data_IF_927966240300
#
_entry.id   IF_927966240300
#
_cell.length_a   1.000
_cell.length_b   1.000
_cell.length_c   1.000
_cell.angle_alpha   90.00
_cell.angle_beta   90.00
_cell.angle_gamma   90.00
#
_symmetry.space_group_name_H-M   'P 1'
#
loop_
_entity.id
_entity.type
_entity.pdbx_description
1 polymer ?
#
# COMPACT_ATOMS: atom_id res chain seq x y z
N UNK A 1 -24.28 -44.88 40.57
CA UNK A 1 -24.78 -44.43 39.12
C UNK A 1 -24.91 -43.38 38.35
N UNK A 2 -26.07 -42.98 39.13
CA UNK A 2 -26.69 -41.42 38.42
C UNK A 2 -24.99 -40.42 38.17
N UNK A 3 -24.88 -40.38 39.29
CA UNK A 3 -23.33 -38.88 39.92
C UNK A 3 -21.87 -39.84 38.58
N UNK A 4 -22.29 -41.03 38.16
CA UNK A 4 -20.98 -41.73 37.69
C UNK A 4 -21.37 -41.27 35.72
N UNK A 5 -22.47 -41.31 35.38
CA UNK A 5 -23.09 -40.83 34.46
C UNK A 5 -23.20 -39.14 34.21
N UNK A 6 -23.30 -38.75 35.01
CA UNK A 6 -22.79 -37.12 35.11
C UNK A 6 -21.94 -36.89 34.60
N UNK A 7 -20.74 -37.11 35.40
CA UNK A 7 -19.34 -37.03 35.46
C UNK A 7 -18.42 -37.50 33.86
N UNK A 8 -19.46 -38.81 33.00
CA UNK A 8 -18.63 -38.94 31.99
C UNK A 8 -19.39 -38.16 30.92
N UNK A 9 -20.63 -37.51 31.26
CA UNK A 9 -21.33 -36.24 29.81
C UNK A 9 -20.11 -35.35 30.24
N UNK A 10 -19.89 -34.86 31.62
CA UNK A 10 -19.05 -33.72 31.42
C UNK A 10 -17.63 -33.91 30.71
N UNK A 11 -17.03 -34.88 30.90
CA UNK A 11 -15.58 -35.14 30.55
C UNK A 11 -16.00 -35.33 28.88
N UNK A 12 -17.04 -35.98 28.35
CA UNK A 12 -17.09 -36.06 26.83
C UNK A 12 -17.22 -34.38 26.39
N UNK A 13 -17.87 -33.90 27.13
CA UNK A 13 -18.47 -32.11 26.81
C UNK A 13 -16.93 -31.70 26.70
N UNK A 14 -15.92 -31.73 27.45
CA UNK A 14 -14.61 -31.43 28.01
C UNK A 14 -13.27 -31.76 26.44
N UNK A 15 -13.63 -33.01 26.46
CA UNK A 15 -13.09 -34.32 25.29
C UNK A 15 -13.60 -33.17 23.48
N UNK A 16 -14.92 -32.78 23.87
CA UNK A 16 -15.29 -32.21 22.20
C UNK A 16 -14.81 -30.73 22.21
N UNK A 17 -14.77 -30.09 23.32
CA UNK A 17 -14.26 -28.43 23.07
C UNK A 17 -13.51 -27.80 22.82
N UNK A 18 -12.15 -28.82 22.72
CA UNK A 18 -10.37 -28.50 22.00
C UNK A 18 -10.75 -28.54 20.09
N UNK A 19 -11.22 -29.04 19.66
CA UNK A 19 -11.37 -29.27 18.07
C UNK A 19 -11.69 -27.42 17.35
N UNK A 20 -11.65 -26.71 17.66
CA UNK A 20 -12.09 -25.02 17.52
C UNK A 20 -11.01 -24.47 17.43
N UNK A 21 -9.34 -25.15 16.95
CA UNK A 21 -8.69 -24.15 16.43
C UNK A 21 -8.78 -24.21 15.15
N UNK A 22 -9.86 -23.12 14.69
CA UNK A 22 -10.06 -23.06 12.91
C UNK A 22 -8.37 -22.68 13.01
N UNK A 23 -7.95 -23.30 11.77
CA UNK A 23 -6.59 -22.93 11.07
C UNK A 23 -7.30 -21.49 10.00
N UNK A 24 -6.39 -20.89 11.43
CA UNK A 24 -7.01 -19.30 10.05
C UNK A 24 -5.11 -19.63 8.96
N UNK A 25 -6.09 -20.39 8.07
CA UNK A 25 -5.36 -20.38 6.57
C UNK A 25 -4.42 -19.05 6.51
N UNK A 26 -2.76 -19.10 6.74
CA UNK A 26 -2.16 -18.31 6.69
C UNK A 26 -2.64 -17.29 5.33
N UNK A 27 -2.49 -16.31 5.63
CA UNK A 27 -2.54 -15.51 5.09
C UNK A 27 -1.38 -15.43 4.28
N UNK A 28 -0.57 -15.79 2.77
CA UNK A 28 0.54 -15.69 2.77
C UNK A 28 0.50 -14.04 2.29
N UNK A 29 1.32 -13.53 3.36
CA UNK A 29 1.70 -12.05 3.70
C UNK A 29 2.04 -11.71 2.51
N UNK A 30 1.89 -11.36 1.38
CA UNK A 30 2.67 -10.89 0.26
C UNK A 30 2.86 -9.54 0.31
N UNK A 31 4.14 -9.38 0.52
CA UNK A 31 4.84 -8.04 0.34
C UNK A 31 5.86 -7.40 -0.85
N UNK A 32 5.70 -6.21 -0.90
CA UNK A 32 6.27 -5.53 -2.54
C UNK A 32 7.61 -6.19 -1.78
N UNK A 33 8.75 -6.07 -3.00
CA UNK A 33 10.03 -6.71 -3.58
C UNK A 33 10.75 -5.96 -4.49
N UNK A 34 11.44 -5.57 -4.51
CA UNK A 34 11.89 -4.87 -5.66
C UNK A 34 11.08 -3.58 -6.03
N UNK A 35 10.12 -3.17 -5.86
CA UNK A 35 8.98 -2.35 -6.16
C UNK A 35 7.56 -3.00 -6.95
N UNK A 36 8.01 -4.29 -6.70
CA UNK A 36 7.06 -4.62 -7.71
C UNK A 36 6.06 -5.83 -6.27
N UNK A 37 4.96 -5.87 -6.46
CA UNK A 37 4.13 -6.86 -5.36
C UNK A 37 3.09 -7.68 -6.61
N UNK A 38 3.30 -8.93 -6.23
CA UNK A 38 2.57 -9.84 -7.11
C UNK A 38 1.42 -10.51 -6.79
N UNK A 39 0.22 -9.93 -6.24
CA UNK A 39 -1.40 -10.42 -6.67
C UNK A 39 -1.83 -11.23 -7.39
N UNK A 40 -1.46 -11.71 -8.53
CA UNK A 40 -2.20 -12.64 -9.34
C UNK A 40 -2.36 -13.80 -8.78
N UNK A 41 -2.44 -14.16 -7.71
CA UNK A 41 -3.03 -15.70 -7.23
C UNK A 41 -3.55 -14.97 -5.91
N UNK A 42 -3.58 -13.66 -5.76
CA UNK A 42 -4.55 -12.87 -5.02
C UNK A 42 -6.30 -12.80 -4.95
N UNK A 43 -6.81 -13.61 -4.31
CA UNK A 43 -8.44 -13.80 -4.11
C UNK A 43 -8.71 -12.76 -3.50
N UNK A 44 -9.24 -11.44 -3.88
CA UNK A 44 -10.07 -10.34 -3.05
C UNK A 44 -11.49 -11.09 -2.21
N UNK A 45 -11.82 -11.73 -2.44
CA UNK A 45 -13.34 -12.66 -2.30
C UNK A 45 -13.13 -12.91 -1.42
N UNK A 46 -12.12 -14.20 -0.68
CA UNK A 46 -11.58 -14.98 0.32
C UNK A 46 -10.83 -14.10 1.01
N UNK A 47 -9.84 -13.28 0.98
CA UNK A 47 -8.78 -12.58 2.05
C UNK A 47 -8.66 -11.15 1.69
N UNK A 48 -9.75 -10.55 1.12
CA UNK A 48 -10.23 -9.40 0.94
C UNK A 48 -9.31 -8.31 0.42
N UNK A 49 -8.94 -7.15 1.48
CA UNK A 49 -7.85 -5.76 0.88
C UNK A 49 -6.53 -6.19 0.95
N UNK A 50 -5.62 -6.31 -0.26
CA UNK A 50 -4.82 -6.62 -0.53
C UNK A 50 -3.27 -5.42 0.18
N UNK A 51 -2.85 -5.78 0.99
CA UNK A 51 -2.07 -4.82 1.47
C UNK A 51 -0.90 -4.54 0.83
N UNK A 52 -0.52 -2.72 0.15
CA UNK A 52 0.54 -2.49 -0.36
C UNK A 52 2.19 -2.43 -0.02
N UNK A 53 1.94 -3.23 1.34
CA UNK A 53 3.34 -2.98 2.31
C UNK A 53 4.35 -3.86 1.52
N UNK A 54 5.48 -3.53 1.78
CA UNK A 54 7.32 -4.03 1.30
C UNK A 54 7.70 -2.90 0.68
N UNK A 55 8.95 -3.48 -0.16
CA UNK A 55 9.62 -2.49 -0.81
C UNK A 55 9.04 -1.68 -2.16
N UNK A 56 9.36 -0.54 -1.87
CA UNK A 56 9.11 0.32 -2.91
C UNK A 56 9.94 0.76 -4.02
N UNK A 57 10.07 1.31 -4.79
CA UNK A 57 10.96 2.52 -5.55
C UNK A 57 10.07 3.72 -5.20
N UNK A 58 11.64 4.83 -4.54
CA UNK A 58 11.63 5.78 -4.24
C UNK A 58 12.48 6.26 -4.61
N UNK A 59 12.03 7.67 -5.70
CA UNK A 59 12.65 8.91 -6.09
C UNK A 59 12.83 9.92 -5.72
N UNK A 60 14.20 10.29 -4.98
CA UNK A 60 14.16 11.54 -4.11
C UNK A 60 14.20 12.74 -5.00
N UNK A 61 13.95 13.64 -4.67
CA UNK A 61 14.06 15.47 -5.29
C UNK A 61 13.73 15.12 -6.51
N UNK A 62 12.89 14.19 -7.08
CA UNK A 62 12.42 13.98 -8.62
C UNK A 62 10.78 14.06 -8.28
N UNK A 63 9.85 15.05 -9.03
CA UNK A 63 8.89 15.22 -9.31
C UNK A 63 8.48 14.19 -11.00
N UNK A 64 8.22 12.60 -10.69
CA UNK A 64 8.12 12.00 -11.87
C UNK A 64 6.61 12.25 -12.87
N UNK A 65 6.55 12.10 -14.04
CA UNK A 65 5.05 11.66 -14.47
C UNK A 65 5.47 10.35 -14.68
N UNK A 66 4.30 9.66 -14.85
CA UNK A 66 3.90 8.39 -14.87
C UNK A 66 4.59 7.45 -15.50
N UNK A 67 4.99 7.98 -17.03
CA UNK A 67 6.08 7.21 -17.94
C UNK A 67 6.86 7.51 -18.33
N UNK A 68 7.80 8.21 -17.43
CA UNK A 68 9.14 8.57 -17.63
C UNK A 68 9.81 7.48 -16.61
N UNK A 69 10.58 7.33 -17.33
CA UNK A 69 11.59 6.38 -16.78
C UNK A 69 13.13 6.92 -16.22
N UNK A 70 13.18 6.94 -14.82
CA UNK A 70 14.50 7.29 -14.22
C UNK A 70 15.35 5.98 -13.44
N UNK A 71 16.48 6.71 -13.77
CA UNK A 71 17.80 5.63 -13.08
C UNK A 71 18.31 6.01 -11.72
N UNK A 72 17.29 6.93 -11.14
CA UNK A 72 17.94 7.08 -9.89
C UNK A 72 16.83 6.49 -8.73
N UNK A 73 16.32 5.45 -8.71
CA UNK A 73 15.64 4.92 -7.85
C UNK A 73 16.02 3.87 -6.86
N UNK A 74 15.30 4.24 -5.60
CA UNK A 74 16.12 3.80 -4.69
C UNK A 74 15.25 3.08 -4.22
N UNK A 75 15.40 1.28 -3.15
CA UNK A 75 14.66 0.87 -3.29
C UNK A 75 14.55 1.15 -0.84
N UNK A 76 12.85 1.42 -0.85
CA UNK A 76 12.01 1.51 0.91
C UNK A 76 11.02 1.11 1.11
N UNK A 77 11.03 0.80 2.33
CA UNK A 77 9.85 0.21 3.02
C UNK A 77 8.81 0.70 3.48
N UNK A 78 7.42 0.59 2.74
CA UNK A 78 5.69 1.26 2.84
C UNK A 78 5.29 0.46 3.70
N UNK A 79 5.07 0.91 4.91
CA UNK A 79 4.61 2.24 5.09
C UNK A 79 6.01 2.39 6.18
N UNK A 80 6.49 3.63 6.43
CA UNK A 80 7.91 4.07 7.11
C UNK A 80 7.88 5.98 7.02
N UNK A 81 8.05 6.28 8.03
CA UNK A 81 8.87 7.86 7.54
C UNK A 81 10.07 8.07 6.71
N UNK A 82 9.94 9.24 5.57
CA UNK A 82 10.95 9.09 4.93
C UNK A 82 12.23 9.90 5.73
N UNK A 83 12.00 10.44 6.98
CA UNK A 83 13.21 11.19 7.85
C UNK A 83 13.93 9.70 8.24
N UNK A 84 13.67 8.49 8.40
CA UNK A 84 14.04 7.65 8.62
C UNK A 84 15.02 6.65 7.25
N UNK A 85 14.71 7.31 6.47
CA UNK A 85 15.76 7.13 5.07
C UNK A 85 16.81 7.98 5.18
N UNK A 86 18.26 7.58 4.74
CA UNK A 86 19.81 7.84 4.69
C UNK A 86 19.29 9.38 4.97
N UNK A 87 20.15 9.54 5.36
CA UNK A 87 20.51 11.40 5.81
C UNK A 87 21.12 11.84 4.44
N UNK A 88 22.04 11.19 3.79
CA UNK A 88 22.50 11.25 2.27
C UNK A 88 21.56 11.19 1.34
N UNK A 89 20.25 11.48 1.19
CA UNK A 89 18.90 11.61 0.95
C UNK A 89 18.32 13.12 0.41
N UNK A 90 19.17 13.58 2.05
CA UNK A 90 18.87 15.26 2.14
C UNK A 90 17.83 15.06 3.15
N UNK A 91 16.72 14.34 3.51
CA UNK A 91 15.79 14.51 4.21
C UNK A 91 15.85 14.02 5.43
N UNK A 92 16.66 14.18 6.27
CA UNK A 92 17.45 14.88 7.52
C UNK A 92 16.26 15.42 8.40
N UNK A 93 15.65 16.68 7.60
CA UNK A 93 15.01 17.58 8.41
C UNK A 93 13.31 17.28 8.11
N UNK A 94 13.03 16.57 7.59
CA UNK A 94 11.78 15.88 7.31
C UNK A 94 11.24 16.99 6.25
N UNK A 95 11.72 17.90 5.37
CA UNK A 95 11.38 18.33 4.44
C UNK A 95 12.07 18.27 3.17
N UNK A 96 11.50 17.95 2.05
CA UNK A 96 11.91 17.95 0.08
C UNK A 96 10.36 17.03 -0.23
N UNK A 97 10.75 16.64 -1.20
CA UNK A 97 9.72 15.96 -2.05
C UNK A 97 10.39 14.95 -3.15
N UNK A 98 9.65 13.89 -3.62
CA UNK A 98 9.91 12.50 -4.42
C UNK A 98 8.81 11.77 -5.08
N UNK A 99 8.95 10.93 -5.82
CA UNK A 99 7.72 9.48 -6.34
C UNK A 99 8.15 8.34 -5.86
N UNK A 100 7.16 8.09 -4.96
CA UNK A 100 6.79 7.09 -4.83
C UNK A 100 6.56 5.79 -6.24
N UNK A 101 6.85 4.78 -6.45
CA UNK A 101 6.48 3.29 -7.35
C UNK A 101 6.55 2.28 -6.78
N UNK A 102 5.31 1.59 -7.29
CA UNK A 102 4.87 0.56 -6.82
C UNK A 102 4.33 -0.08 -8.03
N UNK A 103 4.76 -1.59 -8.81
CA UNK A 103 4.01 -1.90 -10.10
C UNK A 103 3.11 -3.24 -9.15
N UNK A 104 1.96 -3.44 -9.35
CA UNK A 104 1.09 -4.26 -8.90
C UNK A 104 1.18 -5.08 -10.12
N UNK A 105 1.34 -6.60 -9.81
CA UNK A 105 0.87 -7.43 -10.60
C UNK A 105 -0.27 -8.21 -10.13
N UNK A 106 -1.66 -8.28 -11.59
CA UNK A 106 -2.90 -8.74 -11.08
C UNK A 106 -3.24 -9.59 -12.51
N UNK A 107 -4.23 -10.74 -12.00
CA UNK A 107 -4.94 -11.76 -12.84
C UNK A 107 -6.20 -10.89 -13.45
N UNK A 108 -6.44 -11.38 -14.65
CA UNK A 108 -7.63 -11.00 -15.00
C UNK A 108 -8.47 -9.58 -15.34
N UNK A 109 -9.32 -9.06 -15.34
CA UNK A 109 -9.76 -7.89 -16.07
C UNK A 109 -11.01 -7.83 -14.55
N UNK A 110 -10.14 -7.02 -13.36
CA UNK A 110 -10.90 -6.49 -12.36
C UNK A 110 -11.63 -5.25 -12.72
N UNK A 111 -12.65 -5.39 -13.16
CA UNK A 111 -12.97 -4.20 -14.15
C UNK A 111 -13.71 -2.67 -13.03
N UNK A 112 -13.14 -2.86 -12.02
CA UNK A 112 -13.35 -1.36 -11.07
C UNK A 112 -12.12 -1.52 -9.72
N UNK A 113 -11.20 -1.50 -9.59
CA UNK A 113 -10.54 -1.75 -8.24
C UNK A 113 -10.28 -0.36 -7.38
N UNK A 114 -10.52 -0.28 -6.36
CA UNK A 114 -10.13 0.83 -5.45
C UNK A 114 -8.60 0.76 -4.57
N UNK A 115 -7.60 2.05 -4.56
CA UNK A 115 -6.53 2.01 -3.58
C UNK A 115 -7.15 2.99 -2.71
N UNK A 116 -7.06 2.40 -1.54
CA UNK A 116 -7.18 2.91 -0.28
C UNK A 116 -5.91 3.97 0.36
N UNK A 117 -6.08 5.57 0.33
CA UNK A 117 -5.11 6.09 0.73
C UNK A 117 -5.08 6.44 2.02
N UNK A 118 -4.28 5.54 2.83
CA UNK A 118 -4.82 6.82 4.22
C UNK A 118 -4.02 7.71 4.39
N UNK A 119 -4.26 8.40 5.53
CA UNK A 119 -3.80 10.20 6.35
C UNK A 119 -2.43 9.74 5.33
N UNK A 120 -1.87 10.80 4.39
CA UNK A 120 -0.56 10.90 3.54
C UNK A 120 0.10 12.49 4.01
N UNK A 121 1.15 12.50 4.59
CA UNK A 121 1.90 14.19 4.98
C UNK A 121 3.02 14.32 4.12
N UNK A 122 2.41 15.88 3.23
CA UNK A 122 1.77 16.71 3.92
C UNK A 122 0.75 16.99 2.65
N UNK A 123 0.66 16.66 1.31
CA UNK A 123 0.12 16.47 -0.05
C UNK A 123 0.80 15.75 -0.81
N UNK A 124 0.01 14.82 -1.86
CA UNK A 124 -0.10 13.97 -2.68
C UNK A 124 -0.82 14.33 -4.17
N UNK A 125 -0.25 13.65 -5.22
CA UNK A 125 -0.94 13.46 -6.40
C UNK A 125 -0.38 11.45 -6.38
N UNK A 126 -1.61 10.65 -7.00
CA UNK A 126 -1.60 9.50 -7.31
C UNK A 126 -2.04 9.25 -8.43
N UNK A 127 -1.41 8.15 -9.53
CA UNK A 127 -1.64 7.84 -10.24
C UNK A 127 -1.53 6.38 -10.56
N UNK A 128 -2.44 5.77 -11.37
CA UNK A 128 -2.85 4.58 -11.46
C UNK A 128 -3.14 4.32 -13.14
N UNK A 129 -1.57 3.33 -13.52
CA UNK A 129 -1.70 3.16 -15.01
C UNK A 129 -1.77 3.87 -15.95
N UNK A 130 -0.99 5.13 -15.28
CA UNK A 130 -0.30 6.60 -16.03
C UNK A 130 -1.21 7.62 -16.04
N UNK A 131 -2.93 7.15 -15.25
CA UNK A 131 -3.95 8.00 -14.99
C UNK A 131 -3.96 8.64 -14.04
N UNK A 132 -4.17 9.89 -13.82
CA UNK A 132 -4.68 10.48 -12.39
C UNK A 132 -6.12 9.65 -11.62
N UNK A 133 -5.81 9.69 -10.59
CA UNK A 133 -6.51 8.74 -9.97
C UNK A 133 -7.18 9.94 -8.50
N UNK A 134 -5.97 10.18 -7.80
CA UNK A 134 -6.13 11.26 -6.48
C UNK A 134 -5.18 12.18 -6.55
N UNK A 135 -5.51 12.97 -5.47
CA UNK A 135 -4.86 14.03 -4.86
C UNK A 135 -5.82 14.58 -3.79
N UNK A 136 -4.19 15.35 -3.00
CA UNK A 136 -4.87 16.25 -1.66
C UNK A 136 -3.62 17.14 -1.83
N UNK A 137 -3.94 18.47 -1.86
CA UNK A 137 -3.21 19.82 -1.52
C UNK A 137 -2.56 20.17 -2.87
N UNK A 138 -1.38 20.70 -2.73
CA UNK A 138 -0.90 21.32 -4.23
C UNK A 138 0.66 20.63 -3.82
N UNK A 139 1.30 19.71 -4.89
CA UNK A 139 2.71 19.25 -5.33
C UNK A 139 3.00 20.04 -5.80
N UNK A 140 4.51 20.76 -4.81
CA UNK A 140 5.56 21.55 -5.77
C UNK A 140 6.72 21.17 -5.57
N UNK A 141 7.86 21.53 -6.25
CA UNK A 141 9.22 21.38 -5.71
C UNK A 141 9.60 22.76 -5.24
N UNK A 142 8.72 24.21 -5.10
CA UNK A 142 8.77 25.11 -4.34
C UNK A 142 7.49 25.24 -2.61
N UNK A 143 8.52 25.41 -1.43
CA UNK A 143 7.73 25.76 -0.67
C UNK A 143 6.60 26.67 -0.83
N UNK A 144 6.65 27.40 -1.14
CA UNK A 144 5.87 28.58 -1.44
C UNK A 144 4.53 28.71 -2.13
N UNK A 145 4.72 27.22 -3.47
CA UNK A 145 3.22 26.90 -3.91
C UNK A 145 2.71 25.28 -3.51
N UNK A 146 3.79 25.21 -2.28
CA UNK A 146 3.07 23.66 -1.63
C UNK A 146 2.02 23.70 -0.82
N UNK A 147 1.03 23.34 -1.23
CA UNK A 147 -0.36 23.23 -0.31
C UNK A 147 -0.30 22.08 0.34
N UNK A 148 -0.09 22.03 1.74
CA UNK A 148 -0.45 21.08 2.65
C UNK A 148 -2.42 20.07 2.53
N UNK A 149 -2.62 18.93 2.94
CA UNK A 149 -3.95 19.13 2.74
C UNK A 149 -3.61 17.11 3.16
N UNK A 150 -4.46 17.31 4.90
CA UNK A 150 -4.11 16.04 5.19
C UNK A 150 -5.49 15.18 5.11
N UNK A 151 -6.14 14.17 4.70
CA UNK A 151 -7.65 13.73 4.86
C UNK A 151 -6.72 12.13 3.96
N UNK A 152 -7.58 11.17 4.56
CA UNK A 152 -7.69 10.24 3.66
C UNK A 152 -8.65 10.16 2.49
N UNK A 153 -8.53 8.91 1.71
CA UNK A 153 -9.05 9.45 -0.18
C UNK A 153 -9.15 7.57 0.02
N UNK A 154 -10.73 7.32 -1.19
CA UNK A 154 -10.31 6.04 -1.35
C UNK A 154 -10.01 6.76 -3.14
N UNK A 155 -9.45 6.25 -3.85
CA UNK A 155 -9.21 6.04 -5.50
C UNK A 155 -9.69 4.95 -6.09
N UNK A 156 -10.91 5.07 -7.06
CA UNK A 156 -11.54 4.44 -7.75
C UNK A 156 -10.82 4.19 -8.84
N UNK A 157 -10.73 3.32 -9.94
CA UNK A 157 -9.99 3.48 -10.94
C UNK A 157 -10.28 2.05 -11.67
N UNK A 158 -10.05 1.68 -13.11
CA UNK A 158 -10.51 0.76 -14.12
C UNK A 158 -9.21 -0.02 -14.44
N UNK A 159 -9.14 -1.01 -14.26
CA UNK A 159 -8.38 -2.49 -14.36
C UNK A 159 -8.59 -2.32 -16.39
N UNK A 160 -7.69 -1.71 -16.58
CA UNK A 160 -7.88 -1.64 -18.56
C UNK A 160 -6.60 -2.49 -18.86
N UNK A 161 -7.21 -3.75 -18.96
CA UNK A 161 -5.89 -4.99 -19.58
C UNK A 161 -5.85 -4.47 -21.11
N UNK A 162 -4.63 -4.75 -21.81
CA UNK A 162 -4.25 -4.57 -23.33
C UNK A 162 -4.34 -6.51 -23.26
N UNK A 163 -5.64 -6.53 -24.14
CA UNK A 163 -6.19 -8.20 -24.18
C UNK A 163 -4.61 -9.14 -24.66
N UNK A 164 -4.36 -9.67 -23.40
CA UNK A 164 -4.04 -10.84 -23.30
C UNK A 164 -2.40 -10.91 -22.37
N UNK A 165 -2.26 -9.79 -21.63
CA UNK A 165 -0.76 -9.65 -20.88
C UNK A 165 -1.43 -9.38 -19.41
N UNK A 166 -0.92 -9.93 -18.26
CA UNK A 166 -0.82 -9.52 -17.04
C UNK A 166 -1.04 -8.24 -17.07
N UNK A 167 -1.84 -7.34 -16.20
CA UNK A 167 -1.84 -6.40 -15.97
C UNK A 167 -1.10 -5.38 -14.53
N UNK A 168 -0.13 -4.89 -15.34
CA UNK A 168 0.77 -4.29 -14.63
C UNK A 168 0.36 -2.86 -14.12
N UNK A 169 -0.54 -2.89 -12.66
CA UNK A 169 -0.60 -1.24 -12.50
C UNK A 169 0.77 -0.71 -11.35
N UNK A 170 0.97 0.65 -11.88
CA UNK A 170 1.95 1.19 -11.58
C UNK A 170 1.13 2.26 -10.81
N UNK A 171 1.84 2.47 -9.48
CA UNK A 171 0.96 3.55 -8.70
C UNK A 171 2.29 4.79 -8.49
N UNK A 172 1.35 5.83 -8.73
CA UNK A 172 3.15 6.57 -8.62
C UNK A 172 2.56 7.99 -7.65
N UNK A 173 3.35 8.18 -6.64
CA UNK A 173 2.84 8.90 -5.71
C UNK A 173 4.02 10.08 -5.29
N UNK A 174 3.24 11.42 -5.77
CA UNK A 174 4.31 12.57 -5.70
C UNK A 174 3.74 13.55 -4.08
N UNK A 175 4.97 13.42 -3.45
CA UNK A 175 4.74 13.98 -2.14
C UNK A 175 5.60 14.99 -2.02
N UNK A 176 4.96 15.90 -1.45
CA UNK A 176 5.73 17.55 -0.53
C UNK A 176 5.59 17.32 1.20
N UNK A 177 6.96 17.93 1.91
CA UNK A 177 6.71 18.59 3.12
C UNK A 177 6.86 19.89 3.47
N UNK A 178 5.86 20.31 4.10
CA UNK A 178 6.40 21.45 4.36
C UNK A 178 7.29 22.01 5.76
N UNK A 179 7.91 22.94 5.92
CA UNK A 179 9.25 23.16 6.94
C UNK A 179 8.37 23.48 8.34
N UNK A 180 8.93 23.06 9.06
CA UNK A 180 8.77 22.39 10.85
C UNK A 180 8.40 24.26 11.55
N UNK A 181 7.71 24.90 10.54
CA UNK A 181 7.14 26.20 11.37
C UNK A 181 5.54 26.11 10.93
N UNK A 182 5.06 24.94 10.64
CA UNK A 182 3.83 25.01 10.57
C UNK A 182 2.73 23.91 11.12
N UNK A 183 3.69 23.27 12.11
CA UNK A 183 2.53 22.29 12.92
C UNK A 183 2.57 22.68 14.51
#
# INVERSE_FOLDING_TARGET
MRRMLAMAIVALFILTGISGCGNAEGTERRSAEGGVLDLRQWNFDRWGLAPLSGEWTFYPNKLLKPSSSDNGGIAVYVPNSWNNYDRKLGYANGTGYGTYRLTVLLDGDEPTMSVRIPNLYTSYRLWVNGKFAAARGVVSTSSDEAEPMQSPQIATFRNSVMSGSSSTTSMDIASTHTPPWLI
#
